data_IF_502262241398
#
_entry.id   IF_502262241398
#
_cell.length_a   1.000
_cell.length_b   1.000
_cell.length_c   1.000
_cell.angle_alpha   90.00
_cell.angle_beta   90.00
_cell.angle_gamma   90.00
#
_symmetry.space_group_name_H-M   'P 1'
#
loop_
_entity.id
_entity.type
_entity.pdbx_description
1 polymer ?
#
# COMPACT_ATOMS: atom_id res chain seq x y z
N UNK A 1 9.52 16.25 61.75
CA UNK A 1 10.01 15.54 60.22
C UNK A 1 10.81 14.11 60.09
N UNK A 2 10.09 13.79 59.74
CA UNK A 2 10.44 12.14 59.52
C UNK A 2 10.94 11.86 58.24
N UNK A 3 12.60 11.70 58.24
CA UNK A 3 13.08 11.12 57.32
C UNK A 3 13.01 9.43 57.27
N UNK A 4 12.47 9.05 56.25
CA UNK A 4 12.43 7.62 55.78
C UNK A 4 13.96 7.60 55.26
N UNK A 5 14.47 6.55 56.31
CA UNK A 5 16.11 5.79 55.58
C UNK A 5 15.40 4.69 54.97
N UNK A 6 15.67 4.95 53.55
CA UNK A 6 15.96 3.91 52.55
C UNK A 6 17.29 3.01 52.88
N UNK A 7 16.81 1.56 53.47
CA UNK A 7 17.61 0.75 53.67
C UNK A 7 18.00 0.55 52.40
N UNK A 8 19.52 0.39 52.44
CA UNK A 8 20.39 -0.32 51.38
C UNK A 8 20.93 -1.54 51.48
N UNK A 9 20.39 -2.33 51.06
CA UNK A 9 19.94 -4.05 51.12
C UNK A 9 21.54 -4.12 51.39
N UNK A 10 21.87 -4.59 52.66
CA UNK A 10 23.38 -5.16 52.58
C UNK A 10 23.55 -6.72 51.40
N UNK A 11 23.86 -6.12 50.38
CA UNK A 11 23.96 -7.64 49.45
C UNK A 11 24.80 -8.62 49.82
N UNK A 12 24.85 -9.53 50.15
CA UNK A 12 25.23 -10.55 50.90
C UNK A 12 25.76 -11.75 49.99
N UNK A 13 25.51 -11.65 48.74
CA UNK A 13 25.57 -12.71 47.26
C UNK A 13 25.94 -11.70 46.13
N UNK A 14 27.48 -11.56 45.89
CA UNK A 14 27.57 -10.60 44.46
C UNK A 14 27.12 -11.33 43.04
N UNK A 15 26.64 -12.68 43.05
CA UNK A 15 25.97 -13.56 42.15
C UNK A 15 24.64 -13.29 41.73
N UNK A 16 24.13 -13.74 43.14
CA UNK A 16 22.26 -13.17 43.33
C UNK A 16 22.07 -11.81 42.54
N UNK A 17 22.85 -10.67 42.61
CA UNK A 17 22.90 -9.83 42.38
C UNK A 17 22.35 -9.20 41.37
N UNK A 18 23.74 -9.80 40.39
CA UNK A 18 23.97 -9.93 38.60
C UNK A 18 22.83 -10.87 38.52
N UNK A 19 22.64 -11.92 38.64
CA UNK A 19 21.25 -12.83 38.43
C UNK A 19 20.02 -11.58 38.24
N UNK A 20 19.34 -11.11 39.65
CA UNK A 20 18.55 -10.37 39.61
C UNK A 20 18.21 -8.88 38.49
N UNK A 21 19.76 -8.57 38.49
CA UNK A 21 19.64 -7.38 37.22
C UNK A 21 19.40 -8.22 35.91
N UNK A 22 20.11 -9.07 35.84
CA UNK A 22 20.02 -9.62 34.53
C UNK A 22 18.53 -9.68 34.22
N UNK A 23 17.66 -10.65 35.53
CA UNK A 23 16.30 -11.03 35.08
C UNK A 23 15.53 -9.83 34.80
N UNK A 24 15.79 -8.36 35.43
CA UNK A 24 14.88 -7.60 35.51
C UNK A 24 14.89 -6.87 34.29
N UNK A 25 16.81 -6.87 33.37
CA UNK A 25 16.37 -6.35 32.70
C UNK A 25 16.30 -7.11 31.01
N UNK A 26 15.71 -8.31 31.12
CA UNK A 26 15.51 -9.14 29.98
C UNK A 26 14.03 -8.49 30.21
N UNK A 27 13.30 -8.98 31.16
CA UNK A 27 12.08 -8.36 31.30
C UNK A 27 11.64 -7.26 30.78
N UNK A 28 12.20 -6.16 31.31
CA UNK A 28 11.85 -4.63 30.74
C UNK A 28 12.62 -4.77 29.12
N UNK A 29 13.27 -5.66 28.30
CA UNK A 29 13.34 -5.46 27.08
C UNK A 29 11.96 -6.33 26.72
N UNK A 30 11.68 -7.52 26.72
CA UNK A 30 10.26 -7.74 26.46
C UNK A 30 9.08 -6.80 26.71
N UNK A 31 9.31 -6.27 27.86
CA UNK A 31 7.67 -5.19 27.77
C UNK A 31 8.05 -4.07 26.99
N UNK A 32 9.66 -3.40 26.46
CA UNK A 32 9.67 -2.40 25.69
C UNK A 32 9.32 -2.84 23.84
N UNK A 33 10.22 -4.18 23.80
CA UNK A 33 9.79 -4.99 22.52
C UNK A 33 8.00 -5.19 23.07
N UNK A 34 7.27 -5.74 23.41
CA UNK A 34 5.80 -6.08 23.62
C UNK A 34 5.33 -4.32 22.91
N UNK A 35 5.66 -3.29 23.24
CA UNK A 35 5.40 -1.73 23.48
C UNK A 35 5.75 -1.48 22.20
N UNK A 36 6.58 -1.40 21.65
CA UNK A 36 7.03 -1.32 20.24
C UNK A 36 6.27 -2.03 19.30
N UNK A 37 5.61 -3.26 19.84
CA UNK A 37 5.04 -3.95 19.13
C UNK A 37 3.41 -3.51 18.72
N UNK A 38 2.95 -2.53 20.28
CA UNK A 38 1.50 -1.99 20.43
C UNK A 38 1.31 -0.66 19.68
N UNK A 39 2.50 0.51 19.51
CA UNK A 39 2.74 1.45 18.95
C UNK A 39 2.31 1.56 17.53
N UNK A 40 1.75 0.18 16.97
CA UNK A 40 1.00 0.37 15.61
C UNK A 40 -0.09 0.43 16.19
N UNK A 41 -0.62 1.85 15.89
CA UNK A 41 -1.65 2.65 16.36
C UNK A 41 -2.89 1.76 15.98
N UNK A 42 -4.28 1.35 16.73
CA UNK A 42 -5.25 1.35 15.94
C UNK A 42 -5.67 2.51 14.95
N UNK A 43 -5.15 2.74 14.21
CA UNK A 43 -5.67 3.73 13.47
C UNK A 43 -7.00 2.92 12.69
N UNK A 44 -8.20 3.78 13.74
CA UNK A 44 -9.62 3.65 13.48
C UNK A 44 -9.49 2.25 12.04
N UNK A 45 -10.27 1.90 12.78
CA UNK A 45 -11.25 0.58 12.18
C UNK A 45 -12.41 1.27 11.27
N UNK A 46 -12.21 2.06 10.27
CA UNK A 46 -12.94 2.24 9.50
C UNK A 46 -12.59 1.51 8.31
N UNK A 47 -13.21 -0.09 8.31
CA UNK A 47 -12.92 -0.76 7.51
C UNK A 47 -13.44 -0.07 5.91
N UNK A 48 -12.02 -0.24 5.81
CA UNK A 48 -11.67 0.47 4.39
C UNK A 48 -12.94 0.58 3.46
N UNK A 49 -13.38 1.75 3.19
CA UNK A 49 -14.53 1.61 2.05
C UNK A 49 -14.26 1.21 1.01
N UNK A 50 -14.85 -0.02 0.66
CA UNK A 50 -14.55 -0.70 -0.65
C UNK A 50 -15.52 -0.66 -1.35
N UNK A 51 -16.33 0.31 -1.13
CA UNK A 51 -17.26 0.92 -2.45
C UNK A 51 -16.33 1.20 -3.60
N UNK A 52 -15.72 2.12 -3.22
CA UNK A 52 -14.49 3.37 -4.23
C UNK A 52 -13.78 2.17 -5.15
N UNK A 53 -13.63 0.87 -5.01
CA UNK A 53 -12.78 -0.04 -5.56
C UNK A 53 -14.07 -0.43 -7.40
N UNK A 54 -15.04 -0.41 -7.43
CA UNK A 54 -16.19 -0.53 -8.10
C UNK A 54 -15.74 -2.08 -8.72
N UNK A 55 -16.31 -2.51 -9.76
CA UNK A 55 -16.40 -3.78 -10.23
C UNK A 55 -15.60 -4.20 -11.21
N UNK A 56 -15.10 -3.23 -11.90
CA UNK A 56 -13.73 -3.60 -12.52
C UNK A 56 -12.47 -4.02 -11.83
N UNK A 57 -13.01 -3.05 -10.66
CA UNK A 57 -11.38 -2.85 -9.66
C UNK A 57 -11.24 -4.23 -8.82
N UNK A 58 -12.16 -4.70 -8.28
CA UNK A 58 -12.58 -6.35 -7.43
C UNK A 58 -12.29 -7.15 -8.64
N UNK A 59 -12.48 -7.20 -10.04
CA UNK A 59 -12.24 -8.27 -11.07
C UNK A 59 -10.34 -8.22 -11.11
N UNK A 60 -10.08 -7.27 -11.13
CA UNK A 60 -8.72 -7.06 -11.36
C UNK A 60 -8.16 -7.27 -9.99
N UNK A 61 -8.12 -6.99 -8.48
CA UNK A 61 -7.66 -7.81 -7.53
C UNK A 61 -7.88 -9.01 -7.54
N UNK A 62 -9.27 -9.91 -8.17
CA UNK A 62 -8.96 -10.96 -7.78
C UNK A 62 -8.34 -11.75 -8.50
N UNK A 63 -7.49 -11.39 -9.82
CA UNK A 63 -6.48 -11.86 -10.50
C UNK A 63 -4.98 -11.82 -9.62
N UNK A 64 -5.02 -11.51 -8.73
CA UNK A 64 -3.66 -11.84 -7.78
C UNK A 64 -3.67 -12.52 -6.60
N UNK A 65 -2.26 -13.13 -6.77
CA UNK A 65 -2.56 -13.96 -5.67
C UNK A 65 -2.69 -13.14 -4.35
N UNK A 66 -3.32 -14.60 -3.78
CA UNK A 66 -4.02 -13.75 -2.08
C UNK A 66 -2.70 -13.71 -0.64
N UNK A 67 -1.96 -14.75 -1.33
CA UNK A 67 -0.67 -14.93 -0.48
C UNK A 67 0.59 -13.99 -0.48
N UNK A 68 0.84 -13.36 -1.36
CA UNK A 68 1.96 -12.50 -1.84
C UNK A 68 1.67 -11.38 -1.90
N UNK A 69 2.70 -10.32 -1.20
CA UNK A 69 2.41 -8.60 -0.68
C UNK A 69 2.52 -7.85 -2.13
N UNK A 70 1.27 -7.20 -2.86
CA UNK A 70 1.17 -6.21 -3.93
C UNK A 70 0.98 -5.17 -3.41
N UNK A 71 1.70 -4.10 -4.29
CA UNK A 71 0.60 -2.65 -4.12
C UNK A 71 0.34 -2.50 -5.62
N UNK A 72 -1.19 -2.40 -5.93
CA UNK A 72 -1.42 -2.31 -7.13
C UNK A 72 -2.39 -0.66 -6.86
N UNK A 73 -1.81 0.28 -8.36
CA UNK A 73 -2.41 1.32 -8.48
C UNK A 73 -3.56 1.45 -9.23
N UNK A 74 -4.63 0.96 -8.84
CA UNK A 74 -6.01 0.76 -9.97
C UNK A 74 -6.51 1.68 -10.15
N UNK A 75 -6.74 1.78 -10.98
CA UNK A 75 -7.80 2.24 -12.07
C UNK A 75 -9.12 2.50 -11.46
N UNK A 76 -10.00 3.58 -10.97
CA UNK A 76 -11.26 4.27 -10.55
C UNK A 76 -12.11 3.54 -11.56
N UNK A 77 -13.59 3.30 -11.20
CA UNK A 77 -14.29 2.53 -12.09
C UNK A 77 -14.64 3.84 -13.11
N UNK A 78 -14.38 4.92 -12.38
CA UNK A 78 -14.76 5.96 -13.71
C UNK A 78 -13.85 5.97 -14.61
N UNK A 79 -12.47 5.71 -14.42
CA UNK A 79 -11.23 5.81 -15.45
C UNK A 79 -11.49 4.63 -15.66
N UNK A 80 -12.01 3.44 -15.53
CA UNK A 80 -11.81 2.25 -16.68
C UNK A 80 -12.91 2.45 -17.91
N UNK A 81 -14.41 3.64 -17.33
CA UNK A 81 -15.32 3.69 -18.45
C UNK A 81 -14.64 4.62 -18.99
N UNK A 82 -13.96 5.52 -18.93
CA UNK A 82 -14.13 7.06 -19.28
C UNK A 82 -12.57 6.82 -20.60
N UNK A 83 -11.58 6.27 -19.95
CA UNK A 83 -9.90 6.17 -20.75
C UNK A 83 -10.24 4.96 -21.64
N UNK A 84 -10.54 3.86 -20.84
CA UNK A 84 -10.91 2.60 -21.60
C UNK A 84 -12.24 2.00 -22.36
N UNK A 85 -13.06 3.08 -22.09
CA UNK A 85 -14.32 2.82 -22.12
C UNK A 85 -15.30 1.19 -22.23
N UNK A 86 -14.52 0.95 -20.86
CA UNK A 86 -15.09 -0.51 -20.94
C UNK A 86 -16.79 -1.07 -20.42
N UNK A 87 -16.99 -1.54 -21.23
CA UNK A 87 -18.57 -1.90 -21.06
C UNK A 87 -18.53 -3.55 -20.29
N UNK A 88 -19.42 -3.77 -19.74
CA UNK A 88 -19.43 -5.58 -19.03
C UNK A 88 -19.60 -6.41 -19.80
N UNK A 89 -20.65 -6.13 -20.87
CA UNK A 89 -21.01 -6.69 -21.62
C UNK A 89 -20.28 -7.00 -22.83
N UNK A 90 -18.89 -6.50 -22.69
CA UNK A 90 -17.91 -6.42 -23.95
C UNK A 90 -16.96 -7.69 -24.02
N UNK A 91 -16.34 -9.02 -24.82
CA UNK A 91 -15.85 -9.82 -24.53
C UNK A 91 -14.32 -9.40 -24.21
N UNK A 92 -13.60 -8.34 -24.44
CA UNK A 92 -12.55 -7.90 -24.49
C UNK A 92 -12.36 -7.29 -22.98
N UNK A 93 -13.05 -6.82 -22.65
CA UNK A 93 -13.12 -6.51 -20.79
C UNK A 93 -12.01 -7.63 -20.72
N UNK A 94 -11.96 -9.29 -20.35
CA UNK A 94 -11.12 -9.76 -19.64
C UNK A 94 -9.83 -9.25 -19.73
N UNK A 95 -9.19 -8.92 -21.00
CA UNK A 95 -8.27 -9.39 -21.78
C UNK A 95 -7.54 -7.94 -21.55
N UNK A 96 -8.53 -6.70 -21.73
CA UNK A 96 -7.89 -5.39 -21.01
C UNK A 96 -7.55 -5.03 -19.64
N UNK A 97 -8.46 -5.81 -18.99
CA UNK A 97 -7.86 -6.07 -17.50
C UNK A 97 -6.99 -6.22 -16.60
N UNK A 98 -6.27 -7.59 -17.42
CA UNK A 98 -5.64 -8.31 -17.00
C UNK A 98 -3.90 -7.38 -17.91
N UNK A 99 -4.25 -6.47 -18.46
CA UNK A 99 -3.26 -5.82 -19.30
C UNK A 99 -2.64 -4.44 -18.41
N UNK A 100 -4.24 -4.13 -18.11
CA UNK A 100 -3.95 -2.92 -16.84
C UNK A 100 -3.24 -3.33 -15.46
N UNK A 101 -3.77 -4.50 -15.08
CA UNK A 101 -2.98 -5.42 -14.34
C UNK A 101 -1.74 -5.47 -14.19
N UNK A 102 -1.01 -5.87 -15.48
CA UNK A 102 0.63 -5.62 -15.83
C UNK A 102 0.72 -4.22 -15.61
N UNK A 103 0.72 -3.55 -15.92
CA UNK A 103 1.16 -2.11 -15.80
C UNK A 103 0.68 -1.67 -14.52
N UNK A 104 0.19 -1.77 -13.58
CA UNK A 104 -0.32 -1.20 -12.58
C UNK A 104 -0.02 -1.89 -10.97
N UNK A 105 0.36 -3.43 -11.09
CA UNK A 105 0.84 -4.10 -9.99
C UNK A 105 2.44 -3.97 -9.68
N UNK A 106 2.67 -3.84 -8.73
CA UNK A 106 4.20 -4.13 -8.47
C UNK A 106 3.89 -4.90 -7.04
N UNK A 107 4.84 -6.14 -7.69
CA UNK A 107 5.35 -7.37 -6.01
C UNK A 107 5.80 -6.85 -4.58
N UNK A 108 5.47 -5.51 -4.21
CA UNK A 108 5.55 -5.28 -3.13
C UNK A 108 4.84 -4.20 -2.63
N UNK A 109 4.38 -4.36 -1.01
CA UNK A 109 4.12 -2.92 -0.76
C UNK A 109 4.87 -2.05 -0.89
N UNK A 110 4.14 -0.37 -1.55
CA UNK A 110 4.71 1.03 -1.24
C UNK A 110 3.46 1.83 -1.06
N UNK A 111 3.63 2.16 0.64
CA UNK A 111 2.20 2.88 1.60
C UNK A 111 2.98 3.98 1.04
N UNK A 112 1.52 4.80 1.13
CA UNK A 112 2.12 7.12 1.41
C UNK A 112 3.32 6.94 2.47
N UNK A 113 3.78 6.21 3.35
CA UNK A 113 4.25 6.06 4.35
C UNK A 113 6.00 5.75 3.92
N UNK A 114 6.29 5.29 2.85
CA UNK A 114 7.59 4.95 2.70
C UNK A 114 7.62 5.87 1.33
N UNK A 115 6.95 7.22 0.67
CA UNK A 115 7.40 7.64 -0.43
C UNK A 115 7.51 8.98 0.61
N UNK A 116 8.47 10.00 0.20
CA UNK A 116 9.03 11.33 0.42
C UNK A 116 8.15 12.48 -0.43
N UNK A 117 7.79 13.62 0.17
CA UNK A 117 6.91 14.19 -0.26
C UNK A 117 7.93 14.95 -1.81
N UNK A 118 7.80 15.15 -2.69
CA UNK A 118 8.63 15.70 -3.60
C UNK A 118 9.63 14.76 -4.24
N UNK A 119 9.87 13.85 -3.79
CA UNK A 119 10.58 12.66 -4.24
C UNK A 119 10.24 11.92 -5.32
N UNK A 120 10.31 11.36 -6.19
CA UNK A 120 10.17 10.59 -7.17
C UNK A 120 10.77 9.55 -6.68
N UNK A 121 10.16 8.18 -6.79
CA UNK A 121 11.03 6.68 -6.82
C UNK A 121 10.21 5.82 -7.75
N UNK A 122 11.45 5.26 -8.75
CA UNK A 122 10.95 4.25 -9.63
C UNK A 122 10.34 2.83 -8.96
N UNK A 123 9.71 2.00 -9.49
CA UNK A 123 9.45 0.33 -9.29
C UNK A 123 9.04 0.14 -10.75
N UNK A 124 9.55 -1.30 -11.02
CA UNK A 124 9.11 -2.22 -11.87
C UNK A 124 8.04 -2.70 -11.47
N UNK A 125 6.58 -2.96 -12.63
CA UNK A 125 5.40 -3.40 -12.87
C UNK A 125 5.66 -5.28 -12.56
N UNK A 126 4.71 -5.40 -12.57
CA UNK A 126 4.56 -7.05 -12.98
C UNK A 126 5.21 -7.38 -14.82
N UNK A 127 4.46 -6.20 -15.63
CA UNK A 127 5.10 -6.50 -16.90
C UNK A 127 6.27 -6.01 -17.06
N UNK A 128 6.92 -5.23 -15.95
CA UNK A 128 8.05 -5.05 -16.23
C UNK A 128 8.35 -3.17 -16.41
N UNK A 129 6.94 -2.70 -17.08
CA UNK A 129 6.80 -1.02 -17.24
C UNK A 129 7.73 -0.51 -15.89
N UNK A 130 8.11 0.73 -15.98
CA UNK A 130 8.62 1.69 -15.47
C UNK A 130 7.27 2.08 -14.51
N UNK A 131 7.01 2.28 -13.34
CA UNK A 131 6.27 3.13 -12.51
C UNK A 131 7.10 4.46 -11.53
N UNK A 132 6.94 5.93 -12.04
CA UNK A 132 7.11 6.88 -11.29
C UNK A 132 6.48 7.14 -10.59
N UNK A 133 6.81 6.88 -8.67
CA UNK A 133 5.92 6.91 -8.12
C UNK A 133 6.31 8.46 -7.40
N UNK A 134 5.44 9.13 -7.11
CA UNK A 134 6.12 10.21 -6.23
C UNK A 134 4.51 10.38 -5.23
N UNK A 135 5.13 11.10 -3.88
CA UNK A 135 3.73 11.94 -2.84
C UNK A 135 3.47 13.40 -2.99
N UNK A 136 2.26 13.77 -3.74
CA UNK A 136 2.17 14.96 -3.46
C UNK A 136 1.93 16.13 -1.44
N UNK A 137 1.99 17.38 -1.72
CA UNK A 137 1.48 17.52 -0.27
C UNK A 137 0.41 17.36 0.39
N UNK A 138 -1.04 17.34 -0.83
CA UNK A 138 -1.85 16.89 -0.14
C UNK A 138 -2.38 15.18 0.51
N UNK A 139 -1.10 14.56 0.14
CA UNK A 139 -0.59 13.26 0.65
C UNK A 139 -1.17 11.78 -0.45
N UNK A 140 -1.69 12.89 -1.52
CA UNK A 140 -1.88 11.70 -2.60
C UNK A 140 -0.77 11.22 -3.68
N UNK A 141 -0.83 9.85 -4.02
CA UNK A 141 0.40 9.16 -4.95
C UNK A 141 -0.41 9.75 -6.69
N UNK A 142 1.16 9.90 -6.69
CA UNK A 142 1.09 10.27 -8.52
C UNK A 142 1.66 9.18 -9.13
N UNK A 143 1.57 8.89 -9.95
CA UNK A 143 1.90 7.49 -10.67
C UNK A 143 1.87 7.71 -12.14
N UNK A 144 3.33 8.12 -12.68
CA UNK A 144 3.52 8.35 -14.40
C UNK A 144 2.65 9.49 -14.53
N UNK A 145 2.01 10.74 -13.47
CA UNK A 145 1.22 11.59 -13.92
C UNK A 145 -0.07 11.67 -13.60
N UNK A 146 -0.22 10.32 -13.14
CA UNK A 146 -2.01 9.76 -13.17
C UNK A 146 -2.02 10.42 -11.47
N UNK A 147 -2.92 10.84 -10.70
CA UNK A 147 -3.05 11.09 -9.42
C UNK A 147 -4.12 10.20 -8.90
N UNK A 148 -3.57 9.92 -7.84
CA UNK A 148 -4.75 9.04 -6.69
C UNK A 148 -5.91 9.53 -6.73
N UNK A 149 -7.17 9.06 -5.78
CA UNK A 149 -8.19 9.64 -5.77
C UNK A 149 -8.32 9.02 -3.98
N UNK A 150 -8.05 7.82 -4.07
CA UNK A 150 -7.54 7.06 -2.60
C UNK A 150 -6.37 6.39 -2.66
N UNK A 151 -6.00 6.51 -1.69
CA UNK A 151 -4.83 5.93 -1.11
C UNK A 151 -4.74 4.87 0.54
N UNK A 152 -3.77 4.21 0.34
CA UNK A 152 -3.62 3.19 1.05
C UNK A 152 -4.35 2.12 1.62
N UNK A 153 -5.63 1.58 0.98
CA UNK A 153 -6.81 0.91 0.59
C UNK A 153 -5.96 -0.79 1.25
N UNK A 154 -6.38 -1.05 2.28
CA UNK A 154 -6.14 -2.81 2.36
C UNK A 154 -6.84 -3.61 2.10
N UNK A 155 -6.79 -4.61 0.96
CA UNK A 155 -7.18 -5.65 0.76
C UNK A 155 -6.14 -7.24 0.74
N UNK A 156 -6.41 -7.72 2.33
CA UNK A 156 -5.63 -8.62 2.28
C UNK A 156 -4.30 -8.31 2.32
N UNK A 157 -3.65 -9.31 1.47
CA UNK A 157 -2.09 -8.57 1.32
C UNK A 157 -1.83 -8.21 -0.05
N UNK A 158 -2.61 -7.26 -0.51
CA UNK A 158 -2.65 -6.20 -1.59
C UNK A 158 -2.94 -4.95 -0.58
N UNK A 159 -2.20 -3.71 -1.23
CA UNK A 159 -2.36 -2.18 -1.13
C UNK A 159 -2.81 -1.92 -1.92
N UNK A 160 -4.24 -1.28 -2.21
CA UNK A 160 -4.75 -0.66 -3.03
C UNK A 160 -4.54 1.44 -3.48
N UNK A 161 -4.47 1.42 -4.22
CA UNK A 161 -4.18 2.98 -4.56
C UNK A 161 -5.08 3.67 -5.66
N UNK A 162 -6.05 3.72 -5.32
CA UNK A 162 -7.15 4.46 -6.50
C UNK A 162 -6.68 5.34 -7.20
N UNK A 163 -7.04 5.34 -8.72
CA UNK A 163 -6.02 6.21 -9.54
C UNK A 163 -7.40 7.09 -10.32
N UNK A 164 -7.29 8.01 -10.49
CA UNK A 164 -7.97 8.77 -11.25
C UNK A 164 -8.06 8.94 -13.18
N UNK A 165 -7.03 7.54 -13.44
CA UNK A 165 -6.73 7.10 -14.63
C UNK A 165 -6.35 6.26 -14.62
N UNK A 166 -5.94 5.78 -16.38
CA UNK A 166 -4.86 4.60 -16.60
C UNK A 166 -3.62 4.53 -16.53
N UNK A 167 -2.53 4.13 -15.93
CA UNK A 167 -1.42 3.84 -16.04
C UNK A 167 -1.33 2.89 -17.00
N UNK A 168 -0.53 3.32 -18.02
CA UNK A 168 -0.11 2.66 -19.35
C UNK A 168 0.88 2.98 -20.58
N UNK A 169 1.61 2.08 -21.66
CA UNK A 169 2.15 2.41 -21.99
C UNK A 169 1.44 3.30 -23.59
N UNK A 170 2.87 3.74 -24.28
CA UNK A 170 1.64 4.44 -25.34
C UNK A 170 1.07 2.92 -26.65
N UNK A 171 1.58 1.88 -26.66
CA UNK A 171 1.30 0.94 -27.36
C UNK A 171 -0.20 0.57 -27.32
N UNK A 172 -0.37 0.07 -25.87
CA UNK A 172 -1.78 -0.14 -25.20
C UNK A 172 -2.75 0.83 -25.26
N UNK A 173 -2.32 2.05 -25.19
CA UNK A 173 -3.16 3.38 -25.05
C UNK A 173 -4.10 3.55 -26.81
N UNK A 174 -2.76 3.32 -27.74
CA UNK A 174 -3.11 3.29 -28.25
C UNK A 174 -4.16 2.18 -29.23
N UNK A 175 -4.20 1.15 -28.63
CA UNK A 175 -5.14 -0.16 -28.53
C UNK A 175 -6.57 0.07 -28.59
N UNK A 176 -7.01 0.74 -27.46
CA UNK A 176 -7.90 1.16 -27.17
C UNK A 176 -8.15 2.40 -27.35
N UNK A 177 -8.16 3.04 -28.17
CA UNK A 177 -8.08 4.64 -28.72
C UNK A 177 -9.22 4.22 -30.03
N UNK A 178 -10.08 4.66 -30.08
CA UNK A 178 -10.83 4.60 -31.37
C UNK A 178 -10.52 4.89 -32.68
N UNK A 179 -10.66 3.88 -33.55
CA UNK A 179 -9.72 4.14 -34.82
C UNK A 179 -11.01 5.46 -35.18
N UNK A 180 -10.00 6.26 -35.31
CA UNK A 180 -10.58 7.64 -35.97
C UNK A 180 -11.07 7.49 -36.82
N UNK A 181 -12.22 7.44 -37.57
CA UNK A 181 -13.12 7.37 -39.38
C UNK A 181 -12.62 8.51 -39.99
N UNK A 182 -11.51 8.07 -40.32
CA UNK A 182 -11.37 9.30 -41.41
C UNK A 182 -12.02 8.91 -42.86
N UNK A 183 -13.33 9.40 -42.24
CA UNK A 183 -14.16 8.89 -43.81
C UNK A 183 -14.83 10.52 -44.31
N UNK A 184 -13.74 11.53 -45.14
CA UNK A 184 -14.51 12.66 -45.36
C UNK A 184 -14.97 12.75 -46.55
#
# INVERSE_FOLDING_TARGET
MRRKKLGVSKLKNPVKVICIIASVSFIIIQIISAIQLTKISPSTINSPDRSKIGEFGKTVIRMLPSDLAFTLFLPSEEAFRRDLRLNRNDSDTYAILTRVLGFSAVPRWISTADLDYGKQKTYDSISGFNLYVSKELNGMVVVNGVVSDEVDLRMGKVLVHVMNGVVMDAEFEQSVQPEDDDEK
#
